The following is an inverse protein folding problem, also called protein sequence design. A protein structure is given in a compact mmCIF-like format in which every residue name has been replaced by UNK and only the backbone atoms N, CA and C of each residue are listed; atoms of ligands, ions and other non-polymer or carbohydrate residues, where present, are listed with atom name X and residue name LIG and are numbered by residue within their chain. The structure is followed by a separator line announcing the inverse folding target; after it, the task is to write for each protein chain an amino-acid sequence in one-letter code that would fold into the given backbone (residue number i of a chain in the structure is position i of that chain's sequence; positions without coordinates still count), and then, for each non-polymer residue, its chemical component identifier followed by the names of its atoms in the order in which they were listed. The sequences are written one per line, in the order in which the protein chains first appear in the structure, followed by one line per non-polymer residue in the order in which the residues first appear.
data_IF_525989584003
#
_entry.id   IF_525989584003
#
_cell.length_a   1.000
_cell.length_b   1.000
_cell.length_c   1.000
_cell.angle_alpha   90.00
_cell.angle_beta   90.00
_cell.angle_gamma   90.00
#
_symmetry.space_group_name_H-M   'P 1'
#
loop_
_entity.id
_entity.type
_entity.pdbx_description
1 polymer ?
#
# COMPACT_ATOMS: atom_id res chain seq x y z
N UNK A 1 -16.69 -5.27 -5.06
CA UNK A 1 -16.64 -5.53 -6.46
C UNK A 1 -17.52 -7.10 -6.58
N UNK A 2 -18.45 -7.18 -7.28
CA UNK A 2 -19.07 -8.67 -7.46
C UNK A 2 -18.46 -9.85 -8.59
N UNK A 3 -17.81 -10.66 -7.85
CA UNK A 3 -16.98 -11.70 -8.51
C UNK A 3 -17.95 -13.07 -9.01
N UNK A 4 -19.53 -13.32 -8.68
CA UNK A 4 -20.15 -14.11 -9.64
C UNK A 4 -20.15 -14.60 -11.14
N UNK A 5 -19.72 -13.65 -11.74
CA UNK A 5 -19.48 -13.83 -13.20
C UNK A 5 -18.49 -12.16 -13.78
N UNK A 6 -18.08 -12.40 -14.55
CA UNK A 6 -16.87 -11.62 -15.21
C UNK A 6 -17.83 -10.26 -15.48
N UNK A 7 -18.99 -10.30 -16.21
CA UNK A 7 -19.79 -9.28 -16.58
C UNK A 7 -20.61 -8.70 -14.86
N UNK A 8 -20.75 -9.31 -14.48
CA UNK A 8 -20.73 -8.14 -13.05
C UNK A 8 -19.58 -7.57 -12.22
N UNK A 9 -18.46 -8.42 -12.62
CA UNK A 9 -17.20 -7.49 -12.07
C UNK A 9 -16.78 -6.58 -13.07
N UNK A 10 -16.69 -6.50 -14.07
CA UNK A 10 -16.58 -5.41 -15.10
C UNK A 10 -17.36 -4.20 -14.97
N UNK A 11 -18.73 -4.78 -14.74
CA UNK A 11 -20.06 -3.52 -14.68
C UNK A 11 -19.18 -2.86 -13.07
N UNK A 12 -18.91 -3.43 -12.33
CA UNK A 12 -18.39 -2.87 -11.09
C UNK A 12 -17.18 -2.14 -11.23
N UNK A 13 -16.42 -2.98 -11.77
CA UNK A 13 -15.23 -2.11 -12.31
C UNK A 13 -15.14 -0.70 -12.83
N UNK A 14 -15.72 -1.12 -14.04
CA UNK A 14 -16.33 0.82 -15.26
C UNK A 14 -17.08 1.69 -13.72
N UNK A 15 -17.77 1.47 -13.23
CA UNK A 15 -18.38 2.21 -12.26
C UNK A 15 -16.87 2.81 -11.14
N UNK A 16 -16.45 1.63 -10.76
CA UNK A 16 -15.49 2.20 -9.55
C UNK A 16 -14.31 3.24 -10.73
N UNK A 17 -13.66 2.85 -11.59
CA UNK A 17 -13.02 3.66 -12.53
C UNK A 17 -13.64 4.92 -12.73
N UNK A 18 -15.01 5.12 -13.31
CA UNK A 18 -15.92 6.01 -13.38
C UNK A 18 -16.18 7.15 -12.66
N UNK A 19 -16.50 6.69 -11.09
CA UNK A 19 -16.40 7.26 -9.73
C UNK A 19 -14.93 8.13 -9.55
N UNK A 20 -13.84 6.94 -9.78
CA UNK A 20 -12.45 8.02 -9.41
C UNK A 20 -12.46 9.17 -10.42
N UNK A 21 -12.65 8.79 -11.44
CA UNK A 21 -12.71 10.02 -12.80
C UNK A 21 -13.22 11.36 -12.15
N UNK A 22 -14.88 11.06 -11.44
CA UNK A 22 -15.31 12.08 -11.24
C UNK A 22 -15.00 13.15 -10.09
N UNK A 23 -13.48 12.58 -9.46
CA UNK A 23 -12.83 13.30 -8.52
C UNK A 23 -11.72 14.19 -9.22
N UNK A 24 -11.64 13.64 -10.32
CA UNK A 24 -10.14 14.16 -10.94
C UNK A 24 -8.92 13.63 -10.45
N UNK A 25 -9.42 11.53 -10.17
CA UNK A 25 -8.29 10.62 -9.69
C UNK A 25 -7.46 10.46 -11.13
N UNK A 26 -6.78 10.10 -11.50
CA UNK A 26 -5.70 9.48 -12.56
C UNK A 26 -5.10 8.19 -12.92
N UNK A 27 -5.20 8.00 -11.22
CA UNK A 27 -4.32 6.27 -11.13
C UNK A 27 -4.61 5.58 -9.83
N UNK A 28 -5.11 4.28 -10.29
CA UNK A 28 -5.99 3.44 -8.96
C UNK A 28 -5.08 2.27 -8.95
N UNK A 29 -4.56 2.14 -7.44
CA UNK A 29 -3.51 1.68 -7.11
C UNK A 29 -4.73 0.32 -6.45
N UNK A 30 -4.76 -0.68 -7.23
CA UNK A 30 -5.43 -2.08 -6.78
C UNK A 30 -4.79 -3.33 -6.17
N UNK A 31 -5.15 -3.07 -4.87
CA UNK A 31 -4.59 -4.56 -4.09
C UNK A 31 -4.48 -5.72 -4.68
N UNK A 32 -4.13 -6.45 -5.66
CA UNK A 32 -3.83 -7.51 -5.81
C UNK A 32 -3.17 -8.79 -5.39
N UNK A 33 -2.39 -8.62 -4.36
CA UNK A 33 -1.86 -9.94 -3.75
C UNK A 33 -2.10 -9.38 -2.15
N UNK A 34 -3.00 -9.86 -1.54
CA UNK A 34 -3.26 -9.26 -0.23
C UNK A 34 -2.61 -10.88 1.27
N UNK A 35 -2.73 -11.81 0.93
CA UNK A 35 -1.77 -12.68 1.60
C UNK A 35 -1.22 -14.15 0.87
N UNK A 36 -0.44 -13.48 0.07
CA UNK A 36 0.77 -14.91 -0.60
C UNK A 36 -0.57 -15.05 -1.61
N UNK A 37 -1.58 -15.00 -1.86
CA UNK A 37 -2.46 -15.09 -3.02
C UNK A 37 -2.32 -13.97 -4.37
N UNK A 38 -3.60 -14.58 -4.94
CA UNK A 38 -3.50 -13.54 -6.24
C UNK A 38 -5.12 -13.05 -6.87
N UNK A 39 -5.02 -11.99 -6.90
CA UNK A 39 -6.59 -11.82 -7.65
C UNK A 39 -6.19 -11.54 -9.19
N UNK A 40 -4.94 -12.73 -10.16
CA UNK A 40 -5.07 -12.87 -11.24
C UNK A 40 -4.66 -14.45 -11.36
N UNK A 41 -4.33 -14.64 -12.61
CA UNK A 41 -3.68 -15.92 -12.84
C UNK A 41 -2.06 -15.77 -12.92
N UNK A 42 -1.91 -16.51 -11.59
CA UNK A 42 -0.52 -16.63 -11.55
C UNK A 42 -0.17 -18.38 -11.13
N UNK A 43 0.76 -18.41 -11.87
CA UNK A 43 1.38 -19.49 -11.57
C UNK A 43 2.38 -19.90 -10.41
N UNK A 44 2.65 -19.13 -9.84
CA UNK A 44 3.53 -18.71 -8.03
C UNK A 44 2.65 -18.91 -7.22
N UNK A 45 1.02 -18.51 -7.03
CA UNK A 45 0.28 -18.23 -6.04
C UNK A 45 -0.85 -18.31 -6.31
N UNK A 46 -1.74 -19.31 -5.44
CA UNK A 46 -3.31 -19.06 -5.34
C UNK A 46 -4.02 -18.56 -5.64
N UNK A 47 -5.09 -18.76 -6.30
CA UNK A 47 -6.38 -17.60 -6.33
C UNK A 47 -6.39 -16.94 -4.89
N UNK A 48 -6.70 -16.23 -5.00
CA UNK A 48 -7.30 -15.24 -3.67
C UNK A 48 -8.91 -15.90 -3.13
N UNK A 49 -8.98 -15.72 -2.11
CA UNK A 49 -10.06 -16.45 -1.56
C UNK A 49 -11.16 -15.53 -1.45
N UNK A 50 -10.50 -14.00 -1.59
CA UNK A 50 -11.58 -12.73 -2.26
C UNK A 50 -12.06 -13.07 -3.33
N UNK A 51 -11.77 -13.83 -4.19
CA UNK A 51 -12.61 -13.99 -5.48
C UNK A 51 -14.05 -14.99 -5.21
N UNK A 52 -13.71 -16.12 -4.88
CA UNK A 52 -14.57 -17.52 -4.37
C UNK A 52 -15.48 -17.31 -3.15
N UNK A 53 -14.64 -16.56 -2.22
CA UNK A 53 -15.01 -17.64 -0.83
C UNK A 53 -13.62 -18.48 -0.44
N UNK A 54 -12.95 -19.08 -1.35
CA UNK A 54 -12.10 -19.94 -1.28
C UNK A 54 -10.75 -20.27 -1.54
N UNK A 55 -9.86 -20.05 -0.75
CA UNK A 55 -8.27 -19.65 -1.62
C UNK A 55 -8.11 -21.28 -2.38
N UNK A 56 -7.43 -20.53 -3.69
CA UNK A 56 -7.09 -21.90 -5.00
C UNK A 56 -8.21 -22.09 -6.02
N UNK A 57 -9.52 -21.63 -5.24
CA UNK A 57 -10.31 -21.88 -6.21
C UNK A 57 -10.51 -20.50 -7.33
N UNK A 58 -10.19 -21.18 -8.77
CA UNK A 58 -10.53 -20.31 -9.61
C UNK A 58 -11.62 -19.71 -10.00
N UNK A 59 -12.14 -18.28 -9.84
CA UNK A 59 -13.17 -17.50 -10.46
C UNK A 59 -13.79 -17.62 -11.69
N UNK A 60 -13.13 -18.15 -12.54
CA UNK A 60 -13.30 -18.39 -13.92
C UNK A 60 -13.45 -17.03 -15.07
N UNK A 61 -12.53 -16.67 -14.67
CA UNK A 61 -12.13 -14.80 -15.37
C UNK A 61 -10.84 -14.54 -14.68
N UNK A 62 -10.56 -13.11 -15.48
CA UNK A 62 -9.24 -12.88 -14.53
C UNK A 62 -9.56 -11.40 -13.96
N UNK A 63 -9.59 -10.99 -12.73
CA UNK A 63 -9.89 -10.32 -12.26
C UNK A 63 -9.19 -8.76 -12.34
N UNK A 64 -7.80 -8.57 -12.67
CA UNK A 64 -6.68 -8.37 -13.07
C UNK A 64 -6.62 -7.45 -14.04
N UNK A 65 -6.87 -8.45 -15.61
CA UNK A 65 -6.91 -7.89 -16.35
C UNK A 65 -8.36 -7.31 -16.94
N UNK A 66 -9.65 -7.32 -16.31
CA UNK A 66 -10.61 -6.76 -16.36
C UNK A 66 -10.57 -5.30 -15.46
N UNK A 67 -9.72 -5.16 -14.50
CA UNK A 67 -9.73 -3.71 -14.20
C UNK A 67 -8.44 -3.17 -14.81
N UNK A 68 -7.22 -3.55 -15.33
CA UNK A 68 -6.54 -2.71 -16.40
C UNK A 68 -7.36 -2.58 -17.36
N UNK A 69 -8.19 -3.33 -18.18
CA UNK A 69 -8.89 -2.76 -19.19
C UNK A 69 -10.17 -1.97 -18.44
N UNK A 70 -10.42 -1.67 -17.92
CA UNK A 70 -11.53 -0.67 -17.54
C UNK A 70 -10.98 0.53 -17.04
N UNK A 71 -9.42 0.86 -16.59
CA UNK A 71 -8.75 1.56 -16.35
C UNK A 71 -8.41 2.23 -17.61
N UNK A 72 -7.81 1.47 -18.15
CA UNK A 72 -7.28 2.13 -19.81
C UNK A 72 -7.97 2.73 -20.48
N UNK A 73 -9.28 2.11 -20.54
CA UNK A 73 -10.13 2.68 -21.58
C UNK A 73 -10.51 4.01 -21.38
N UNK A 74 -10.59 4.46 -19.81
CA UNK A 74 -10.84 5.67 -19.43
C UNK A 74 -9.41 6.73 -19.29
N UNK A 75 -7.88 6.35 -19.63
CA UNK A 75 -7.10 6.67 -19.28
C UNK A 75 -6.34 7.25 -17.90
N UNK A 76 -6.95 6.29 -17.25
CA UNK A 76 -6.40 6.00 -15.89
C UNK A 76 -5.36 5.05 -16.01
N UNK A 77 -4.23 5.04 -14.74
CA UNK A 77 -3.48 4.32 -14.81
C UNK A 77 -4.09 3.03 -13.75
N UNK A 78 -3.07 1.80 -13.78
CA UNK A 78 -3.73 1.23 -12.71
C UNK A 78 -1.87 0.59 -12.77
N UNK A 79 -1.51 0.36 -10.89
CA UNK A 79 -1.08 0.18 -10.26
C UNK A 79 -1.18 -1.22 -9.71
N UNK A 80 -0.14 -2.49 -9.49
CA UNK A 80 -0.55 -3.67 -8.52
C UNK A 80 -0.37 -3.62 -7.20
N UNK A 81 -1.33 -3.20 -5.96
CA UNK A 81 -0.19 -3.71 -4.74
C UNK A 81 -0.55 -4.60 -4.60
N UNK A 82 0.84 -5.13 -4.30
CA UNK A 82 1.24 -6.46 -3.11
C UNK A 82 1.49 -5.98 -1.78
N UNK A 83 0.81 -7.04 -1.01
CA UNK A 83 1.41 -7.22 0.28
C UNK A 83 2.87 -8.39 0.09
N UNK A 84 4.17 -7.78 0.58
CA UNK A 84 5.20 -8.01 -0.10
C UNK A 84 5.25 -9.68 0.80
N UNK A 85 4.56 -9.94 2.69
CA UNK A 85 5.17 -10.81 3.29
C UNK A 85 3.65 -11.86 4.08
N UNK A 86 2.65 -10.79 3.95
CA UNK A 86 1.56 -11.03 4.40
C UNK A 86 0.93 -12.56 3.93
N UNK A 87 0.84 -13.39 4.62
CA UNK A 87 0.31 -15.01 4.09
C UNK A 87 -1.04 -15.44 4.90
N UNK A 88 -1.61 -14.52 5.60
CA UNK A 88 -2.57 -14.49 6.73
C UNK A 88 -2.65 -13.10 7.64
N UNK A 89 -3.46 -13.15 8.21
CA UNK A 89 -3.98 -11.60 9.11
C UNK A 89 -4.63 -12.17 10.32
N UNK A 90 -5.27 -13.12 10.28
CA UNK A 90 -6.15 -13.77 11.36
C UNK A 90 -6.73 -15.19 10.94
N UNK A 91 -7.32 -15.95 12.36
CA UNK A 91 -7.58 -17.28 12.18
C UNK A 91 -8.84 -17.23 11.02
N UNK A 92 -8.81 -16.05 10.33
CA UNK A 92 -10.34 -16.02 9.56
C UNK A 92 -10.33 -15.12 8.32
N UNK A 93 -8.89 -14.63 7.97
CA UNK A 93 -8.59 -14.34 7.28
C UNK A 93 -7.47 -14.36 6.59
N UNK A 94 -6.72 -15.35 5.26
CA UNK A 94 -7.79 -16.27 5.06
C UNK A 94 -8.54 -17.27 6.06
N UNK A 95 -9.45 -17.79 5.86
CA UNK A 95 -9.74 -18.86 6.49
C UNK A 95 -9.55 -20.20 6.81
N UNK A 96 -8.89 -20.57 5.18
CA UNK A 96 -7.94 -21.79 5.16
C UNK A 96 -7.16 -21.25 3.74
N UNK A 97 -5.67 -21.80 4.00
CA UNK A 97 -4.68 -22.10 3.14
C UNK A 97 -4.91 -22.63 2.03
N UNK A 98 -4.88 -22.95 0.86
CA UNK A 98 -4.56 -23.54 -0.12
C UNK A 98 -3.16 -24.20 0.00
N UNK A 99 -3.77 -25.51 -0.80
CA UNK A 99 -2.34 -26.61 -0.48
C UNK A 99 -0.81 -25.82 -0.85
N UNK A 100 -1.02 -25.12 -1.98
CA UNK A 100 0.00 -24.22 -2.78
C UNK A 100 0.55 -23.09 -2.53
N UNK A 101 -0.30 -22.94 -1.18
CA UNK A 101 0.15 -21.55 -0.55
C UNK A 101 1.27 -21.76 0.14
N UNK A 102 2.26 -20.82 0.09
CA UNK A 102 3.69 -20.58 0.78
C UNK A 102 3.76 -21.18 2.28
N UNK A 103 2.47 -21.51 3.03
CA UNK A 103 2.79 -21.63 4.37
C UNK A 103 2.73 -23.03 4.52
N UNK A 104 1.74 -23.36 3.37
CA UNK A 104 1.75 -25.32 3.26
C UNK A 104 3.42 -25.68 2.56
N UNK A 105 3.54 -25.26 1.37
CA UNK A 105 4.80 -25.11 0.66
C UNK A 105 6.33 -25.51 1.09
N UNK A 106 5.92 -24.74 2.02
CA UNK A 106 7.71 -23.78 2.36
C UNK A 106 7.21 -23.14 3.78
N UNK A 107 6.91 -24.05 5.24
CA UNK A 107 6.09 -24.21 6.27
C UNK A 107 7.94 -23.10 7.14
N UNK A 108 8.73 -24.26 6.75
CA UNK A 108 10.38 -23.02 7.03
C UNK A 108 10.65 -22.00 6.39
N UNK A 109 9.62 -20.84 5.99
CA UNK A 109 10.16 -19.83 5.70
C UNK A 109 9.02 -18.79 6.35
N UNK A 110 8.51 -19.86 6.97
CA UNK A 110 6.73 -18.67 7.68
C UNK A 110 7.48 -18.71 9.28
N UNK A 111 7.02 -17.29 9.30
CA UNK A 111 7.12 -17.12 11.15
C UNK A 111 5.38 -16.68 11.24
N UNK A 112 5.14 -16.98 12.68
CA UNK A 112 3.91 -16.93 13.22
C UNK A 112 3.93 -15.41 14.00
N UNK A 113 3.05 -14.28 14.33
CA UNK A 113 2.77 -13.65 15.00
C UNK A 113 1.50 -13.46 15.30
N UNK A 114 0.59 -13.74 16.66
CA UNK A 114 -0.73 -13.37 16.85
C UNK A 114 -0.93 -14.80 16.02
N UNK A 115 -2.54 -14.62 16.07
CA UNK A 115 -3.12 -15.48 14.77
C UNK A 115 -2.75 -15.59 13.00
N UNK A 116 -1.25 -14.31 12.83
CA UNK A 116 -1.33 -13.99 11.63
C UNK A 116 -0.26 -15.07 11.58
N UNK A 117 0.36 -15.00 9.65
CA UNK A 117 1.02 -15.75 9.30
C UNK A 117 1.88 -15.10 8.27
N UNK A 118 3.35 -15.15 8.01
CA UNK A 118 3.88 -14.19 7.28
C UNK A 118 5.13 -14.88 6.89
N UNK A 119 5.68 -14.49 5.80
CA UNK A 119 6.68 -14.76 5.20
C UNK A 119 7.72 -13.88 6.37
N UNK A 120 9.08 -15.14 6.35
CA UNK A 120 10.15 -14.41 7.32
C UNK A 120 11.11 -13.43 6.46
N UNK A 121 11.11 -11.70 6.49
CA UNK A 121 11.75 -11.11 5.78
C UNK A 121 13.21 -11.40 5.68
N UNK A 122 14.00 -12.22 6.68
CA UNK A 122 15.08 -12.60 7.14
C UNK A 122 15.65 -13.89 6.14
N UNK A 123 14.77 -14.50 5.69
CA UNK A 123 14.84 -15.78 4.38
C UNK A 123 14.71 -15.06 2.79
N UNK A 124 16.18 -15.08 3.14
CA UNK A 124 16.89 -14.72 1.12
C UNK A 124 15.51 -15.02 0.36
N UNK A 125 15.66 -16.73 0.05
CA UNK A 125 14.67 -17.51 -0.32
C UNK A 125 13.07 -17.00 -0.63
N UNK A 126 12.69 -16.53 0.29
CA UNK A 126 11.43 -16.33 0.40
C UNK A 126 11.25 -14.66 0.01
N UNK A 127 12.16 -13.63 0.12
CA UNK A 127 12.31 -13.02 -0.35
C UNK A 127 12.35 -12.79 -2.04
N UNK A 128 13.07 -13.74 -2.47
CA UNK A 128 13.07 -14.04 -3.67
C UNK A 128 12.01 -14.45 -4.71
N UNK A 129 11.17 -14.85 -3.72
CA UNK A 129 10.28 -15.47 -4.16
C UNK A 129 9.05 -14.41 -4.35
N UNK A 130 8.53 -13.52 -3.34
CA UNK A 130 8.45 -12.22 -3.79
C UNK A 130 8.67 -11.13 -4.66
N UNK A 131 9.99 -11.13 -4.97
CA UNK A 131 10.13 -10.82 -6.78
C UNK A 131 9.89 -11.45 -7.48
N UNK A 132 10.10 -12.95 -7.24
CA UNK A 132 9.61 -13.01 -8.69
C UNK A 132 7.97 -13.14 -8.86
N UNK A 133 7.53 -13.35 -8.02
CA UNK A 133 5.61 -12.51 -8.27
C UNK A 133 5.75 -11.40 -8.80
N UNK A 134 6.51 -10.32 -8.02
CA UNK A 134 6.42 -8.77 -9.36
C UNK A 134 6.87 -9.32 -10.86
N UNK A 135 7.92 -9.80 -10.90
CA UNK A 135 8.29 -9.99 -12.25
C UNK A 135 7.09 -10.53 -12.90
N UNK A 136 6.44 -11.72 -12.22
CA UNK A 136 5.78 -12.68 -12.89
C UNK A 136 4.31 -11.74 -13.41
N UNK A 137 4.01 -10.69 -12.70
CA UNK A 137 3.18 -9.05 -12.82
C UNK A 137 3.60 -8.62 -13.92
N UNK A 138 4.67 -7.51 -13.39
CA UNK A 138 4.92 -7.04 -14.90
C UNK A 138 5.49 -7.33 -16.15
N UNK A 139 4.88 -9.12 -16.38
CA UNK A 139 5.58 -9.39 -17.50
C UNK A 139 4.62 -9.89 -17.89
N UNK A 140 3.24 -10.28 -17.61
CA UNK A 140 2.24 -10.41 -17.93
C UNK A 140 0.56 -9.53 -17.93
N UNK A 141 1.16 -8.68 -17.56
CA UNK A 141 -0.03 -7.80 -16.97
C UNK A 141 0.57 -6.33 -17.47
N UNK A 142 -0.16 -5.68 -18.39
CA UNK A 142 -0.23 -4.42 -18.21
C UNK A 142 -0.16 -3.13 -16.91
N UNK A 143 0.04 -3.51 -15.97
CA UNK A 143 -0.21 -2.53 -15.57
C UNK A 143 0.76 -1.74 -15.64
N UNK A 144 0.80 -0.13 -15.20
CA UNK A 144 1.31 1.21 -15.03
C UNK A 144 2.67 0.92 -13.82
N UNK A 145 2.47 -0.35 -12.93
CA UNK A 145 3.59 -0.37 -12.04
C UNK A 145 3.33 -0.80 -10.33
N UNK A 146 4.13 -1.38 -10.28
CA UNK A 146 3.95 -2.06 -8.59
C UNK A 146 3.94 -1.28 -7.59
N UNK A 147 3.03 -1.34 -6.62
CA UNK A 147 2.71 -0.78 -5.14
C UNK A 147 3.40 -2.07 -4.15
N UNK A 148 3.96 -1.50 -2.95
CA UNK A 148 4.00 -2.47 -1.53
C UNK A 148 3.36 -1.70 -0.81
N UNK A 149 2.91 -1.82 0.03
CA UNK A 149 2.06 -1.00 1.66
C UNK A 149 3.57 -0.87 2.63
N UNK A 150 3.45 -0.51 4.17
CA UNK A 150 3.88 -0.83 4.92
C UNK A 150 4.79 -1.99 5.92
N UNK A 151 3.65 -3.18 5.24
CA UNK A 151 4.05 -4.39 6.20
C UNK A 151 5.24 -5.13 5.53
N UNK A 152 5.93 -4.52 6.35
CA UNK A 152 7.30 -5.72 6.34
C UNK A 152 7.95 -6.26 7.50
N UNK A 153 8.43 -5.83 8.66
CA UNK A 153 8.44 -6.87 9.76
C UNK A 153 7.18 -7.21 10.46
N UNK A 154 6.78 -7.93 11.34
CA UNK A 154 5.12 -8.21 11.59
C UNK A 154 5.12 -8.23 12.90
N UNK A 155 6.39 -7.81 13.64
CA UNK A 155 7.31 -7.75 14.87
C UNK A 155 8.22 -6.87 14.92
N UNK A 156 8.68 -6.53 16.53
CA UNK A 156 10.20 -5.85 16.53
C UNK A 156 10.86 -7.18 17.55
N UNK A 157 9.79 -8.46 17.78
CA UNK A 157 10.60 -9.70 18.82
C UNK A 157 11.50 -9.97 18.11
N UNK A 158 13.09 -9.53 18.74
CA UNK A 158 14.03 -10.76 18.58
C UNK A 158 14.10 -12.02 18.22
N UNK A 159 13.10 -12.91 18.53
CA UNK A 159 12.87 -14.22 18.17
C UNK A 159 12.94 -14.55 17.44
N UNK A 160 11.54 -13.83 16.53
CA UNK A 160 11.23 -13.91 15.18
C UNK A 160 12.37 -14.78 14.70
N UNK A 161 13.43 -13.79 14.14
CA UNK A 161 14.87 -14.37 13.39
C UNK A 161 16.33 -14.17 13.81
N UNK A 162 16.10 -15.14 15.14
CA UNK A 162 17.26 -15.12 16.25
C UNK A 162 18.07 -15.63 15.82
N UNK A 163 17.70 -16.76 14.62
CA UNK A 163 18.83 -17.71 14.36
C UNK A 163 19.58 -17.12 13.07
N UNK A 164 18.74 -16.78 11.67
CA UNK A 164 19.05 -15.98 10.88
C UNK A 164 20.21 -14.61 11.37
N UNK A 165 19.82 -13.90 12.41
CA UNK A 165 21.00 -12.99 12.86
C UNK A 165 22.04 -13.50 13.22
N UNK A 166 22.14 -14.60 14.09
CA UNK A 166 22.90 -15.00 14.60
C UNK A 166 23.96 -16.01 13.34
N UNK A 167 23.34 -16.51 12.51
CA UNK A 167 24.08 -17.12 11.29
C UNK A 167 24.80 -15.79 10.54
N UNK A 168 24.21 -14.74 10.53
CA UNK A 168 24.87 -13.43 9.51
C UNK A 168 25.98 -12.94 10.24
N UNK A 169 26.04 -13.03 11.52
CA UNK A 169 27.59 -12.63 11.37
C UNK A 169 27.23 -11.16 12.39
N UNK A 170 26.05 -10.44 12.32
CA UNK A 170 25.92 -8.84 12.22
C UNK A 170 25.79 -8.58 13.65
N UNK A 171 26.25 -7.30 14.17
CA UNK A 171 26.41 -6.92 15.37
C UNK A 171 25.42 -5.78 15.78
N UNK A 172 24.57 -5.43 14.83
CA UNK A 172 23.60 -4.55 15.18
C UNK A 172 22.26 -5.40 14.79
N UNK A 173 21.29 -5.87 14.94
CA UNK A 173 19.60 -6.44 14.70
C UNK A 173 19.31 -5.21 13.71
N UNK A 174 18.92 -4.23 14.35
CA UNK A 174 17.72 -3.69 13.50
C UNK A 174 18.36 -2.99 12.51
N UNK A 175 19.56 -2.67 12.18
CA UNK A 175 20.44 -1.74 10.98
C UNK A 175 20.39 -3.30 9.96
N UNK A 176 20.62 -4.62 10.63
CA UNK A 176 20.53 -5.88 9.73
C UNK A 176 19.02 -6.07 9.30
N UNK A 177 17.99 -5.76 9.81
CA UNK A 177 16.57 -6.35 9.28
C UNK A 177 16.70 -5.13 8.62
N UNK A 178 16.60 -4.27 8.42
CA UNK A 178 16.91 -2.68 7.78
C UNK A 178 17.41 -2.97 6.25
N UNK A 179 18.09 -3.96 6.47
CA UNK A 179 19.11 -4.13 5.20
C UNK A 179 18.50 -5.56 4.30
N UNK A 180 17.80 -6.23 4.83
CA UNK A 180 16.74 -7.44 4.53
C UNK A 180 15.38 -6.96 3.72
N UNK A 181 15.11 -5.80 4.64
CA UNK A 181 13.99 -5.14 3.91
C UNK A 181 14.38 -3.80 3.07
N UNK A 182 15.73 -3.57 2.88
CA UNK A 182 15.91 -2.53 1.67
C UNK A 182 16.27 -3.82 0.16
N UNK A 183 17.16 -4.79 0.88
CA UNK A 183 17.10 -5.49 -0.36
C UNK A 183 16.12 -6.03 -1.19
N UNK A 184 14.92 -6.56 -0.48
CA UNK A 184 13.70 -7.12 -0.94
C UNK A 184 13.18 -5.72 -1.95
N UNK A 185 13.10 -4.52 -1.03
CA UNK A 185 12.54 -3.42 -1.73
C UNK A 185 13.03 -3.26 -3.15
N UNK A 186 14.55 -2.97 -3.10
CA UNK A 186 15.24 -3.16 -4.17
C UNK A 186 15.43 -4.18 -5.30
N UNK A 187 15.43 -4.52 -5.26
CA UNK A 187 15.05 -6.37 -5.94
C UNK A 187 13.67 -6.09 -6.15
N UNK A 188 12.84 -5.64 -5.83
CA UNK A 188 11.48 -5.69 -6.62
C UNK A 188 11.62 -4.82 -7.61
N UNK A 189 12.15 -3.13 -7.17
CA UNK A 189 12.25 -2.16 -7.89
C UNK A 189 13.15 -2.60 -9.41
N UNK A 190 14.47 -3.65 -9.25
CA UNK A 190 14.85 -3.70 -10.53
C UNK A 190 14.41 -4.31 -11.23
N UNK A 191 13.76 -5.68 -10.44
CA UNK A 191 12.54 -6.69 -11.39
C UNK A 191 11.36 -5.45 -12.23
N UNK A 192 11.33 -4.85 -11.68
CA UNK A 192 10.27 -3.86 -12.43
C UNK A 192 10.86 -3.15 -13.62
N UNK A 193 12.40 -2.53 -12.85
CA UNK A 193 12.82 -1.74 -14.17
C UNK A 193 13.52 -2.57 -15.47
N UNK A 194 13.82 -3.72 -14.87
CA UNK A 194 14.13 -4.93 -16.32
C UNK A 194 12.97 -5.45 -16.58
N UNK A 195 12.07 -4.97 -16.42
CA UNK A 195 10.79 -5.78 -17.53
C UNK A 195 10.33 -4.66 -18.54
N UNK A 196 10.52 -2.96 -17.96
CA UNK A 196 10.36 -1.90 -18.45
C UNK A 196 10.45 -0.68 -17.44
N UNK A 197 11.22 0.04 -18.09
CA UNK A 197 12.26 1.12 -17.40
C UNK A 197 10.65 2.71 -17.18
N UNK A 198 9.60 2.47 -18.16
CA UNK A 198 8.82 3.40 -17.75
C UNK A 198 7.34 3.05 -16.27
N UNK A 199 7.49 1.92 -15.85
CA UNK A 199 6.80 0.70 -15.03
C UNK A 199 7.43 1.83 -13.52
N UNK A 200 6.35 2.12 -13.04
CA UNK A 200 6.64 2.43 -11.68
C UNK A 200 6.40 1.69 -10.64
N UNK A 201 7.61 1.60 -9.25
CA UNK A 201 7.74 1.11 -8.54
C UNK A 201 7.80 1.71 -6.94
N UNK A 202 6.82 1.63 -6.52
CA UNK A 202 6.63 2.61 -5.07
C UNK A 202 6.29 1.68 -4.01
N UNK A 203 6.71 2.83 -2.53
CA UNK A 203 6.30 2.16 -1.35
C UNK A 203 5.03 3.41 -0.28
N UNK A 204 3.93 2.41 -0.15
CA UNK A 204 3.33 3.10 1.10
C UNK A 204 4.00 3.00 2.37
N UNK A 205 4.95 3.74 2.74
CA UNK A 205 4.95 3.54 4.45
C UNK A 205 3.99 4.36 5.74
N UNK A 206 4.66 4.48 6.60
CA UNK A 206 3.58 4.81 8.03
C UNK A 206 4.06 6.60 7.56
N UNK A 207 3.00 7.08 7.81
CA UNK A 207 3.11 8.34 7.96
C UNK A 207 4.31 9.10 8.89
N UNK A 208 4.35 8.16 10.08
CA UNK A 208 5.92 8.34 10.85
C UNK A 208 6.70 7.66 10.73
N UNK A 209 7.90 8.19 10.49
CA UNK A 209 8.88 7.87 10.04
C UNK A 209 9.94 7.03 10.99
N UNK A 210 9.77 7.53 12.53
CA UNK A 210 10.55 7.08 13.25
C UNK A 210 9.96 5.44 12.93
N UNK A 211 8.36 5.26 13.30
CA UNK A 211 8.32 3.54 13.36
C UNK A 211 8.47 3.05 12.31
N UNK A 212 8.94 3.61 10.88
CA UNK A 212 9.13 2.98 9.71
C UNK A 212 10.88 2.60 10.01
N UNK A 213 11.16 3.24 10.56
CA UNK A 213 12.92 2.94 11.07
C UNK A 213 13.22 1.58 12.03
N UNK A 214 12.35 2.11 12.74
CA UNK A 214 12.29 0.84 14.27
C UNK A 214 11.34 0.40 14.37
N UNK A 215 10.24 0.26 13.66
CA UNK A 215 9.37 -1.27 13.32
C UNK A 215 8.96 -2.15 12.47
N UNK A 216 8.84 -1.06 11.35
CA UNK A 216 8.94 -1.77 10.37
C UNK A 216 10.24 -1.99 9.57
N UNK A 217 11.15 -1.15 9.85
CA UNK A 217 12.54 -1.84 9.60
C UNK A 217 12.48 -1.10 8.25
N UNK A 218 11.89 0.26 7.86
CA UNK A 218 11.91 0.45 6.50
C UNK A 218 12.49 1.87 6.25
N UNK A 219 14.33 1.77 5.85
CA UNK A 219 14.75 3.61 5.99
C UNK A 219 14.78 3.99 4.75
N UNK A 220 13.54 4.92 4.88
CA UNK A 220 12.46 5.61 4.38
C UNK A 220 13.67 6.87 3.67
N UNK A 221 14.37 7.21 4.60
CA UNK A 221 15.16 8.31 4.38
C UNK A 221 16.29 8.23 3.48
N UNK A 222 16.96 6.90 3.55
CA UNK A 222 17.31 6.14 2.60
C UNK A 222 17.02 5.70 1.16
N UNK A 223 16.06 5.53 1.49
CA UNK A 223 15.10 5.02 -0.20
C UNK A 223 14.78 6.40 -1.09
N UNK A 224 14.43 7.63 0.07
CA UNK A 224 13.98 8.98 -0.67
C UNK A 224 15.75 9.34 -1.47
N UNK A 225 16.54 9.72 -0.77
CA UNK A 225 17.80 9.81 -1.31
C UNK A 225 18.41 9.21 -2.29
N UNK A 226 18.12 7.77 -2.32
CA UNK A 226 19.13 6.90 -3.32
C UNK A 226 18.69 7.52 -4.60
N UNK A 227 19.85 7.25 -5.10
CA UNK A 227 19.62 7.95 -6.85
C UNK A 227 20.46 6.80 -8.11
N UNK A 228 19.92 6.89 -9.33
CA UNK A 228 21.20 6.16 -10.34
C UNK A 228 21.34 4.69 -9.81
N UNK A 229 21.70 3.69 -9.92
CA UNK A 229 21.90 2.27 -9.74
C UNK A 229 21.17 1.65 -8.32
N UNK A 230 21.36 2.99 -7.27
CA UNK A 230 21.34 2.67 -5.98
C UNK A 230 19.63 2.89 -5.69
N UNK A 231 18.74 3.30 -6.58
CA UNK A 231 17.90 3.59 -6.30
C UNK A 231 17.15 2.93 -5.97
N UNK A 232 15.77 2.77 -4.99
CA UNK A 232 15.14 1.45 -4.75
C UNK A 232 13.83 1.55 -4.88
N UNK A 233 12.77 2.85 -5.04
CA UNK A 233 11.97 3.25 -5.58
C UNK A 233 11.73 4.84 -6.48
N UNK A 234 10.50 4.71 -7.02
CA UNK A 234 10.59 5.88 -8.04
C UNK A 234 9.55 6.48 -7.68
N UNK A 235 8.77 6.14 -5.83
CA UNK A 235 8.12 7.23 -5.41
C UNK A 235 8.13 6.49 -4.14
N UNK A 236 7.47 7.46 -2.80
CA UNK A 236 7.02 6.96 -1.82
C UNK A 236 5.81 7.91 -2.05
N UNK A 237 5.00 6.59 -0.98
CA UNK A 237 3.35 7.66 -0.37
C UNK A 237 2.94 7.14 1.27
N UNK A 238 4.07 8.68 1.76
CA UNK A 238 3.38 8.17 3.29
C UNK A 238 2.03 8.54 3.51
N UNK A 239 1.44 7.43 4.10
CA UNK A 239 0.47 7.05 4.79
C UNK A 239 0.26 8.48 6.56
N UNK A 240 -0.64 9.60 5.67
CA UNK A 240 -0.58 10.31 6.37
C UNK A 240 -2.21 10.48 7.14
N UNK A 241 -2.50 10.28 7.88
CA UNK A 241 -3.95 9.89 8.02
C UNK A 241 -4.36 10.63 9.16
N UNK A 242 -3.82 11.62 9.81
CA UNK A 242 -3.64 12.46 10.69
C UNK A 242 -4.83 13.70 9.61
N UNK A 243 -5.31 14.59 10.75
CA UNK A 243 -6.35 15.43 10.55
C UNK A 243 -5.44 16.89 10.45
N UNK A 244 -5.72 18.14 10.54
CA UNK A 244 -4.98 19.50 10.55
C UNK A 244 -5.65 19.83 12.58
N UNK A 245 -4.53 20.32 13.18
CA UNK A 245 -4.57 20.34 14.32
C UNK A 245 -4.35 19.00 15.28
N UNK A 246 -4.16 17.46 14.79
CA UNK A 246 -4.09 16.74 15.21
C UNK A 246 -2.90 16.93 16.69
N UNK A 247 -3.51 15.97 17.67
CA UNK A 247 -2.59 16.45 19.02
C UNK A 247 -2.38 14.42 19.52
N UNK A 248 -1.69 14.17 20.05
CA UNK A 248 -1.26 13.38 20.99
C UNK A 248 -1.93 13.13 22.33
N UNK A 249 -2.42 12.33 22.65
CA UNK A 249 -2.46 12.25 24.50
C UNK A 249 -1.19 13.16 25.17
N UNK A 250 0.06 12.90 24.74
CA UNK A 250 1.03 13.53 25.23
C UNK A 250 1.15 15.44 25.23
N UNK A 251 -0.12 15.74 24.28
CA UNK A 251 0.15 17.21 23.93
C UNK A 251 1.44 17.66 22.89
N UNK A 252 1.53 16.53 22.05
CA UNK A 252 2.61 16.93 20.78
C UNK A 252 1.91 16.95 19.55
N UNK A 253 1.72 17.81 18.78
CA UNK A 253 1.32 18.22 17.50
C UNK A 253 2.00 17.16 16.29
N UNK A 254 3.51 17.09 16.20
CA UNK A 254 3.94 16.54 15.71
C UNK A 254 3.03 15.80 14.43
N UNK A 255 2.34 14.85 14.58
CA UNK A 255 2.13 14.46 13.56
C UNK A 255 0.64 15.22 12.86
N UNK A 256 -0.03 16.33 13.46
CA UNK A 256 -0.55 16.97 12.95
C UNK A 256 -0.54 17.35 11.33
N UNK A 257 -1.36 17.58 10.78
CA UNK A 257 -1.26 17.02 8.92
C UNK A 257 -0.36 18.46 8.74
N UNK A 258 -0.37 19.42 9.05
CA UNK A 258 0.30 21.10 8.98
C UNK A 258 1.58 21.00 9.37
N UNK A 259 2.50 19.70 9.99
CA UNK A 259 3.89 19.67 10.55
C UNK A 259 4.50 18.43 9.90
N UNK A 260 3.47 17.35 9.78
CA UNK A 260 4.34 15.81 9.15
C UNK A 260 4.47 16.01 7.91
N UNK A 261 3.37 16.78 7.28
CA UNK A 261 3.97 17.00 5.71
C UNK A 261 5.00 17.67 4.99
N UNK A 262 5.32 19.03 6.12
CA UNK A 262 6.22 19.68 5.76
C UNK A 262 7.37 18.67 6.53
N UNK A 263 7.75 17.97 7.26
CA UNK A 263 8.95 16.75 7.81
C UNK A 263 9.31 16.29 6.63
N UNK A 264 8.42 15.27 5.91
CA UNK A 264 8.62 14.22 4.88
C UNK A 264 9.23 15.31 3.68
N UNK A 265 8.21 16.54 3.61
CA UNK A 265 9.26 17.23 2.26
C UNK A 265 10.37 18.07 1.99
N UNK A 266 10.77 18.24 3.46
CA UNK A 266 11.92 18.55 3.91
C UNK A 266 13.20 17.62 3.86
N UNK A 267 13.03 16.08 3.68
CA UNK A 267 13.99 15.16 3.57
C UNK A 267 14.70 14.69 2.42
N UNK A 268 15.78 14.85 2.56
CA UNK A 268 16.84 14.71 1.32
C UNK A 268 16.33 13.57 0.50
N UNK A 269 15.95 14.17 -1.05
CA UNK A 269 15.57 13.41 -1.88
C UNK A 269 15.96 13.42 -3.27
N UNK A 270 16.28 12.61 -3.96
CA UNK A 270 16.85 11.85 -5.36
C UNK A 270 16.09 13.08 -6.21
N UNK A 271 16.34 13.07 -7.21
CA UNK A 271 15.59 14.33 -8.19
C UNK A 271 14.56 12.97 -9.26
N UNK A 272 15.01 11.57 -9.01
CA UNK A 272 14.09 10.92 -9.55
C UNK A 272 12.84 10.35 -9.04
N UNK A 273 13.17 10.32 -7.41
CA UNK A 273 12.11 10.34 -6.51
C UNK A 273 11.14 10.96 -6.57
N UNK A 274 9.62 10.71 -6.64
CA UNK A 274 8.87 10.94 -6.38
C UNK A 274 8.14 11.11 -4.89
N UNK A 275 7.31 12.11 -4.40
CA UNK A 275 6.90 11.83 -2.53
C UNK A 275 5.34 12.48 -3.03
N UNK A 276 4.58 11.15 -2.91
CA UNK A 276 3.10 11.61 -2.76
C UNK A 276 2.66 11.42 -1.42
N UNK A 277 1.50 11.55 -1.17
CA UNK A 277 0.91 11.94 0.14
C UNK A 277 -0.38 11.13 0.51
N UNK A 278 -0.82 9.74 1.24
CA UNK A 278 -1.55 9.04 1.45
C UNK A 278 -2.81 9.50 2.38
N UNK A 279 -3.58 9.94 2.27
CA UNK A 279 -5.13 10.72 2.76
C UNK A 279 -5.97 9.76 3.18
N UNK A 280 -6.62 9.67 5.04
CA UNK A 280 -7.26 8.82 5.15
C UNK A 280 -8.41 9.11 4.96
N UNK A 281 -9.34 8.46 3.71
CA UNK A 281 -10.80 8.98 3.43
C UNK A 281 -11.56 8.01 4.43
N UNK A 282 -10.88 7.22 5.28
CA UNK A 282 -11.88 6.46 6.05
C UNK A 282 -11.98 7.00 7.22
N UNK A 283 -11.18 7.93 7.40
CA UNK A 283 -11.80 8.88 8.59
C UNK A 283 -12.49 10.06 8.69
N UNK A 284 -13.36 10.01 7.71
CA UNK A 284 -14.67 10.43 7.28
C UNK A 284 -15.55 10.69 8.42
N UNK A 285 -16.21 11.00 9.14
CA UNK A 285 -17.29 10.59 10.40
C UNK A 285 -16.79 9.93 11.20
N UNK A 286 -15.46 9.29 11.57
CA UNK A 286 -15.09 8.36 12.74
C UNK A 286 -13.93 9.24 12.99
N UNK A 287 -13.02 10.06 12.69
CA UNK A 287 -11.94 10.81 13.57
C UNK A 287 -11.06 10.58 13.29
N UNK A 288 -10.02 10.65 13.35
CA UNK A 288 -8.76 10.14 13.82
C UNK A 288 -7.37 10.05 14.83
N UNK A 289 -8.63 10.20 16.21
CA UNK A 289 -8.75 9.74 17.45
C UNK A 289 -7.52 10.40 18.00
N UNK A 290 -7.12 11.86 17.56
CA UNK A 290 -6.46 12.97 18.92
C UNK A 290 -6.91 12.94 19.65
N UNK A 291 -6.21 13.70 20.51
CA UNK A 291 -6.75 14.50 21.77
C UNK A 291 -7.76 15.75 21.40
N UNK A 292 -7.39 16.82 20.47
CA UNK A 292 -7.91 17.94 20.07
C UNK A 292 -9.02 17.69 19.39
N UNK A 293 -10.80 17.87 20.33
CA UNK A 293 -12.00 17.67 19.87
C UNK A 293 -12.21 18.49 18.42
N UNK A 294 -11.43 19.96 18.44
CA UNK A 294 -11.46 20.52 17.40
C UNK A 294 -10.94 20.06 15.93
N UNK A 295 -9.65 18.96 15.90
CA UNK A 295 -9.22 17.93 15.07
C UNK A 295 -10.07 16.95 14.92
N UNK A 296 -10.70 16.50 15.85
CA UNK A 296 -11.27 15.21 15.46
C UNK A 296 -12.62 16.04 14.25
N UNK A 297 -13.67 16.88 14.79
CA UNK A 297 -14.61 17.74 14.49
C UNK A 297 -14.74 17.37 12.63
N UNK A 298 -13.43 18.64 12.11
CA UNK A 298 -13.16 18.03 10.78
C UNK A 298 -13.77 17.49 9.88
N UNK A 299 -13.53 16.12 10.08
CA UNK A 299 -13.65 14.89 9.87
C UNK A 299 -15.36 15.10 9.55
N UNK A 300 -16.65 15.46 10.09
CA UNK A 300 -17.51 15.75 9.71
C UNK A 300 -17.94 17.22 9.22
N UNK A 301 -17.11 17.60 8.30
CA UNK A 301 -17.61 19.05 7.64
C UNK A 301 -17.97 18.56 6.51
N UNK A 302 -17.18 17.24 5.51
CA UNK A 302 -17.43 16.97 4.58
C UNK A 302 -16.17 18.05 3.42
N UNK A 303 -15.19 18.13 3.78
CA UNK A 303 -14.62 18.71 3.25
C UNK A 303 -13.34 19.14 3.85
N UNK A 304 -12.94 17.76 4.76
CA UNK A 304 -11.63 17.57 5.62
C UNK A 304 -9.92 17.14 4.48
N UNK A 305 -10.12 16.41 3.57
CA UNK A 305 -9.47 16.13 2.31
C UNK A 305 -9.66 16.88 1.45
N UNK A 306 -10.43 17.68 1.12
CA UNK A 306 -10.09 18.83 0.06
C UNK A 306 -9.65 20.00 0.64
N UNK A 307 -9.21 20.22 1.55
CA UNK A 307 -8.33 21.20 2.98
C UNK A 307 -7.36 20.57 2.90
N UNK A 308 -6.93 19.28 2.96
CA UNK A 308 -5.71 18.55 2.63
C UNK A 308 -4.97 18.51 1.57
N UNK A 309 -5.74 18.17 0.42
CA UNK A 309 -5.36 18.66 -0.97
C UNK A 309 -4.95 19.89 -1.28
N UNK A 310 -5.81 21.44 -0.96
CA UNK A 310 -5.73 22.27 -0.93
C UNK A 310 -4.05 22.64 -0.47
N UNK A 311 -3.93 21.79 0.82
CA UNK A 311 -2.53 22.64 1.79
C UNK A 311 -1.25 21.74 1.02
N UNK A 312 -1.48 20.47 0.86
CA UNK A 312 -0.48 19.69 -0.55
C UNK A 312 0.16 20.79 -2.07
N UNK A 313 -0.97 21.44 -2.00
CA UNK A 313 -0.65 22.18 -3.37
C UNK A 313 0.05 23.18 -2.58
N UNK A 314 -0.60 24.00 -1.68
CA UNK A 314 0.67 25.30 -1.33
C UNK A 314 1.36 24.87 -1.20
N UNK A 315 1.89 23.72 -0.98
CA UNK A 315 3.12 23.24 -0.55
C UNK A 315 4.28 22.79 -1.38
N UNK A 316 3.56 22.60 -2.72
CA UNK A 316 4.23 22.26 -3.82
C UNK A 316 4.40 20.69 -4.09
N UNK A 317 3.85 19.82 -3.16
CA UNK A 317 3.65 18.37 -2.96
C UNK A 317 3.58 17.79 -4.39
N UNK A 318 4.12 16.57 -5.02
CA UNK A 318 4.02 16.48 -5.72
C UNK A 318 2.86 15.54 -6.33
N UNK A 319 1.80 15.27 -5.41
CA UNK A 319 0.60 14.10 -5.60
C UNK A 319 0.10 13.84 -3.97
N UNK A 320 -1.49 13.57 -4.46
CA UNK A 320 -1.87 12.49 -3.08
C UNK A 320 -2.80 11.16 -3.74
N UNK A 321 -2.99 10.16 -2.63
CA UNK A 321 -3.59 8.99 -2.90
C UNK A 321 -5.07 9.04 -1.84
N UNK A 322 -6.17 8.41 -2.23
CA UNK A 322 -6.93 8.38 -1.00
C UNK A 322 -7.13 7.07 -0.57
N UNK A 323 -7.57 6.56 0.62
CA UNK A 323 -7.57 5.33 1.16
C UNK A 323 -8.34 5.38 2.05
N UNK A 324 -10.13 4.83 1.63
CA UNK A 324 -9.67 3.71 0.51
C UNK A 324 -11.32 4.07 -0.57
N UNK A 325 -11.19 3.83 -1.28
CA UNK A 325 -12.58 4.00 -2.21
C UNK A 325 -13.86 4.35 -1.71
N UNK A 326 -14.31 2.66 -0.67
CA UNK A 326 -15.15 2.14 -0.32
C UNK A 326 -15.36 3.30 1.03
N UNK A 327 -14.86 4.46 1.39
CA UNK A 327 -15.09 5.30 1.92
C UNK A 327 -15.87 6.27 2.01
N UNK A 328 -15.27 6.32 0.09
CA UNK A 328 -16.08 7.72 -0.41
C UNK A 328 -16.84 7.55 -1.01
N UNK A 329 -17.03 6.28 -1.45
CA UNK A 329 -18.26 5.92 -2.51
C UNK A 329 -19.39 4.84 -2.32
N UNK A 330 -18.75 3.89 -0.77
CA UNK A 330 -20.14 2.68 -0.67
C UNK A 330 -19.99 3.59 1.29
N UNK A 331 -19.59 4.66 2.01
CA UNK A 331 -19.48 4.89 2.69
C UNK A 331 -20.84 4.59 3.30
N UNK A 332 -20.57 4.70 4.70
CA UNK A 332 -21.85 4.36 5.95
C UNK A 332 -22.50 5.63 6.37
N UNK A 333 -21.36 6.48 6.08
CA UNK A 333 -21.71 8.23 6.50
C UNK A 333 -22.06 9.02 5.04
N UNK A 334 -23.12 8.61 4.10
CA UNK A 334 -23.09 8.76 2.34
C UNK A 334 -23.29 10.29 2.20
N UNK A 335 -23.88 11.01 2.95
CA UNK A 335 -23.89 12.70 3.06
C UNK A 335 -22.49 13.20 3.56
N UNK A 336 -21.78 12.91 4.09
CA UNK A 336 -20.31 13.49 4.59
C UNK A 336 -19.29 13.14 3.47
N UNK A 337 -19.60 11.68 2.37
CA UNK A 337 -19.07 10.85 1.69
C UNK A 337 -19.31 11.77 0.25
N UNK A 338 -20.04 12.37 -0.18
CA UNK A 338 -20.86 13.60 -0.98
C UNK A 338 -20.41 14.62 -0.91
N UNK A 339 -20.64 15.40 -0.26
CA UNK A 339 -19.68 16.57 0.72
C UNK A 339 -18.11 16.50 0.20
N UNK A 340 -17.56 15.73 1.01
CA UNK A 340 -16.16 15.73 0.33
C UNK A 340 -15.62 15.39 -1.11
N UNK A 341 -16.56 14.50 -2.03
CA UNK A 341 -16.79 13.80 -2.97
C UNK A 341 -16.72 15.18 -4.21
N UNK A 342 -17.96 16.27 -3.49
CA UNK A 342 -17.92 17.26 -4.36
C UNK A 342 -16.48 18.37 -4.25
N UNK A 343 -15.96 18.61 -3.18
CA UNK A 343 -15.58 19.60 -2.57
C UNK A 343 -14.16 19.32 -3.35
N UNK A 344 -13.55 17.80 -3.42
CA UNK A 344 -12.42 17.09 -4.43
C UNK A 344 -12.47 17.43 -5.50
N UNK A 345 -14.06 17.35 -6.23
CA UNK A 345 -14.32 17.60 -7.76
C UNK A 345 -13.84 18.91 -7.73
N UNK A 346 -14.04 19.93 -7.14
CA UNK A 346 -13.99 21.29 -7.51
C UNK A 346 -12.74 21.73 -7.25
N UNK A 347 -11.93 21.01 -7.19
CA UNK A 347 -10.19 21.57 -6.93
C UNK A 347 -9.29 20.80 -8.52
N UNK A 348 -10.19 20.08 -8.98
CA UNK A 348 -9.60 19.23 -9.97
C UNK A 348 -10.02 20.23 -11.37
N UNK A 349 -11.46 20.96 -11.13
CA UNK A 349 -11.85 21.90 -12.23
C UNK A 349 -11.48 23.11 -12.18
N UNK A 350 -10.53 23.77 -11.19
CA UNK A 350 -9.72 25.02 -10.91
C UNK A 350 -8.52 25.31 -11.31
#
# INVERSE_FOLDING_TARGET
MDFSSEEAFRAGAAELMDNCLSIGLNTVIAQVRPFGDALYRSTLFPWSHLCTGVQGQDPGFDPLDVLITEAHSRGLSLEAWVNPYRLRSSAKMPPALAENNLANVHPEWVCAVGEGLYLNPAIPEAADYVVQGVAELVQNYAVDGIHFDDYFYPTTDAALDAAQFAASGAGDLAAWRRQNVTALVKAAHDAVKAADTTLRFGVSPQGNPDNDLGQQYSDVKAWLAAEGENAVVDYLCPQIYWGCGYTLQSGSTRFAFENIVPEWLAMPRAASTALYFGLGAYRIGEGDGGANEDSQSQWCTGSALARQVERLHSLGAGGWALYRYDSLFRSARPELADAERAALAALTTA
#
